data_IF_976975347793
#
_entry.id   IF_976975347793
#
_cell.length_a   1.000
_cell.length_b   1.000
_cell.length_c   1.000
_cell.angle_alpha   90.00
_cell.angle_beta   90.00
_cell.angle_gamma   90.00
#
_symmetry.space_group_name_H-M   'P 1'
#
loop_
_entity.id
_entity.type
_entity.pdbx_description
1 polymer ?
#
# COMPACT_ATOMS: atom_id res chain seq x y z
N UNK A 1 -53.60 36.98 25.46
CA UNK A 1 -52.55 36.15 26.14
C UNK A 1 -51.49 36.14 25.36
N UNK A 2 -50.03 36.11 25.97
CA UNK A 2 -48.88 35.88 25.09
C UNK A 2 -48.19 34.96 24.90
N UNK A 3 -48.63 33.63 24.44
CA UNK A 3 -47.54 32.60 24.38
C UNK A 3 -45.99 33.02 23.76
N UNK A 4 -45.11 32.88 24.27
CA UNK A 4 -43.33 32.90 24.62
C UNK A 4 -42.87 31.41 23.88
N UNK A 5 -42.82 31.26 22.64
CA UNK A 5 -42.17 29.90 21.93
C UNK A 5 -40.11 30.22 23.17
N UNK A 6 -39.94 29.22 23.55
CA UNK A 6 -38.40 29.05 24.32
C UNK A 6 -38.08 28.07 23.14
N UNK A 7 -37.26 28.82 22.08
CA UNK A 7 -36.26 27.90 21.37
C UNK A 7 -34.81 27.21 21.58
N UNK A 8 -34.76 26.23 21.99
CA UNK A 8 -33.61 25.40 22.66
C UNK A 8 -32.54 25.09 21.54
N UNK A 9 -31.84 25.82 21.74
CA UNK A 9 -30.58 25.62 20.98
C UNK A 9 -29.85 24.55 21.27
N UNK A 10 -30.03 23.36 20.67
CA UNK A 10 -29.21 22.30 20.61
C UNK A 10 -27.78 22.31 20.11
N UNK A 11 -27.01 22.73 21.22
CA UNK A 11 -25.49 22.28 20.83
C UNK A 11 -25.04 21.52 20.08
N UNK A 12 -24.70 21.00 18.89
CA UNK A 12 -24.46 19.30 18.39
C UNK A 12 -22.58 19.77 18.44
N UNK A 13 -21.94 19.36 19.59
CA UNK A 13 -20.68 19.14 19.62
C UNK A 13 -19.85 18.14 18.50
N UNK A 14 -19.95 18.46 17.24
CA UNK A 14 -19.03 18.04 16.59
C UNK A 14 -17.62 17.61 17.08
N UNK A 15 -17.35 16.60 17.65
CA UNK A 15 -16.19 15.99 18.27
C UNK A 15 -15.63 15.36 16.47
N UNK A 16 -14.51 16.18 15.78
CA UNK A 16 -13.89 16.73 14.82
C UNK A 16 -12.79 14.95 15.32
N UNK A 17 -12.39 13.77 15.60
CA UNK A 17 -11.32 13.51 15.50
C UNK A 17 -10.31 13.88 15.16
N UNK A 18 -9.51 14.50 15.16
CA UNK A 18 -8.26 15.01 15.21
C UNK A 18 -7.44 13.53 14.06
N UNK A 19 -7.55 13.05 13.41
CA UNK A 19 -6.31 12.38 12.69
C UNK A 19 -4.84 13.20 12.98
N UNK A 20 -4.22 12.37 13.75
CA UNK A 20 -2.72 12.94 13.41
C UNK A 20 -2.07 13.16 11.83
N UNK A 21 -2.06 14.78 12.08
CA UNK A 21 -1.29 15.36 10.40
C UNK A 21 -0.41 14.03 10.61
N UNK A 22 0.15 13.69 9.55
CA UNK A 22 1.37 12.52 9.42
C UNK A 22 2.51 14.17 8.79
N UNK A 23 3.87 13.72 9.93
CA UNK A 23 4.87 15.11 9.46
C UNK A 23 5.17 15.32 7.92
N UNK A 24 5.46 16.31 8.44
CA UNK A 24 6.29 17.73 7.35
C UNK A 24 7.50 17.24 6.96
N UNK A 25 7.67 16.25 5.60
CA UNK A 25 8.97 16.57 4.85
C UNK A 25 8.68 16.94 3.74
N UNK A 26 9.87 17.95 3.17
CA UNK A 26 9.67 18.31 1.71
C UNK A 26 9.04 17.83 0.43
N UNK A 27 8.27 18.52 -0.30
CA UNK A 27 7.10 18.48 -1.38
C UNK A 27 7.90 17.56 -2.61
N UNK A 28 8.20 16.50 -1.99
CA UNK A 28 8.53 15.27 -3.18
C UNK A 28 7.79 14.44 -2.68
N UNK A 29 7.36 13.72 -3.78
CA UNK A 29 6.03 12.82 -3.24
C UNK A 29 6.15 11.74 -2.14
N UNK A 30 5.69 11.61 -0.89
CA UNK A 30 6.12 10.99 0.43
C UNK A 30 5.26 9.25 -0.05
N UNK A 31 5.89 8.19 0.23
CA UNK A 31 5.46 6.60 -0.15
C UNK A 31 3.93 6.97 0.31
N UNK A 32 3.10 5.91 0.00
CA UNK A 32 1.77 5.72 -0.29
C UNK A 32 1.43 4.52 0.75
N UNK A 33 0.19 4.16 0.78
CA UNK A 33 -0.57 3.12 1.38
C UNK A 33 -0.74 2.18 -0.39
N UNK A 34 -0.37 0.99 -0.22
CA UNK A 34 -0.67 0.60 -2.17
C UNK A 34 -2.39 0.61 -1.56
N UNK A 35 -3.75 0.70 -1.42
CA UNK A 35 -5.06 0.33 -1.42
C UNK A 35 -5.31 -0.01 -3.09
N UNK A 36 -6.60 -0.88 -3.38
CA UNK A 36 -6.80 -1.16 -4.14
C UNK A 36 -7.09 -0.39 -5.43
N UNK A 37 -7.47 1.09 -4.99
CA UNK A 37 -7.60 1.84 -6.03
C UNK A 37 -6.30 2.42 -6.37
N UNK A 38 -5.73 2.58 -5.37
CA UNK A 38 -4.08 3.04 -6.00
C UNK A 38 -3.18 2.09 -6.69
N UNK A 39 -3.67 0.80 -6.85
CA UNK A 39 -2.76 0.03 -7.62
C UNK A 39 -3.65 0.17 -8.62
N UNK A 40 -4.91 -0.39 -8.79
CA UNK A 40 -5.80 -0.49 -9.93
C UNK A 40 -5.12 1.15 -10.96
N UNK A 41 -4.93 2.32 -10.52
CA UNK A 41 -4.71 3.57 -11.27
C UNK A 41 -3.45 3.54 -11.54
N UNK A 42 -2.56 3.11 -10.51
CA UNK A 42 -0.87 2.77 -11.28
C UNK A 42 -0.78 1.99 -12.65
N UNK A 43 -1.25 0.78 -12.51
CA UNK A 43 -1.64 -0.21 -13.53
C UNK A 43 -1.87 0.51 -14.49
N UNK A 44 -3.18 1.11 -14.32
CA UNK A 44 -3.75 1.22 -15.22
C UNK A 44 -2.97 2.80 -16.32
N UNK A 45 -2.45 3.66 -15.60
CA UNK A 45 -1.42 4.66 -16.11
C UNK A 45 -0.37 3.79 -16.43
N UNK A 46 0.41 2.85 -15.75
CA UNK A 46 1.58 2.34 -16.57
C UNK A 46 0.88 1.47 -17.82
N UNK A 47 0.20 1.58 -18.28
CA UNK A 47 -0.51 0.90 -19.50
C UNK A 47 -0.64 -0.55 -19.34
N UNK A 48 -0.79 -1.08 -17.92
CA UNK A 48 -0.89 -2.75 -17.83
C UNK A 48 -2.49 -2.88 -18.60
N UNK A 49 -3.67 -2.20 -18.24
CA UNK A 49 -4.18 -2.18 -19.22
C UNK A 49 -4.45 -1.19 -19.92
N UNK A 50 -5.54 -1.22 -21.11
CA UNK A 50 -5.52 -0.42 -22.10
C UNK A 50 -7.01 0.34 -21.62
N UNK A 51 -7.06 2.11 -21.22
CA UNK A 51 -8.04 2.54 -20.52
C UNK A 51 -8.70 3.01 -21.60
N UNK A 52 -8.44 2.69 -23.29
CA UNK A 52 -9.54 3.29 -24.04
C UNK A 52 -10.40 2.13 -24.36
N UNK A 53 -10.78 0.67 -24.18
CA UNK A 53 -11.38 -0.15 -24.17
C UNK A 53 -12.86 0.25 -22.87
N UNK A 54 -13.78 0.38 -23.44
CA UNK A 54 -15.08 0.72 -22.83
C UNK A 54 -15.17 -0.51 -21.34
N UNK A 55 -15.05 -1.46 -21.66
CA UNK A 55 -14.93 -2.23 -20.51
C UNK A 55 -13.86 -1.83 -19.24
N UNK A 56 -12.40 -1.44 -19.35
CA UNK A 56 -11.74 -1.30 -18.41
C UNK A 56 -12.18 0.29 -17.97
N UNK A 57 -12.46 1.29 -18.90
CA UNK A 57 -12.66 2.57 -18.50
C UNK A 57 -13.87 2.40 -17.88
N UNK A 58 -15.12 1.56 -18.23
CA UNK A 58 -16.12 1.80 -16.86
C UNK A 58 -16.00 0.85 -15.66
N UNK A 59 -15.23 -0.37 -15.51
CA UNK A 59 -14.63 -0.71 -14.28
C UNK A 59 -13.41 0.08 -13.27
N UNK A 60 -12.55 1.20 -14.04
CA UNK A 60 -11.76 2.10 -13.91
C UNK A 60 -12.60 2.92 -13.16
N UNK A 61 -13.58 3.35 -13.65
CA UNK A 61 -14.29 4.55 -13.19
C UNK A 61 -15.52 4.11 -12.18
N UNK A 62 -15.86 2.34 -12.01
CA UNK A 62 -16.40 2.26 -10.65
C UNK A 62 -15.88 2.17 -9.51
N UNK A 63 -14.19 1.24 -9.75
CA UNK A 63 -13.37 1.58 -8.56
C UNK A 63 -12.70 3.07 -8.23
N UNK A 64 -12.78 3.68 -8.97
CA UNK A 64 -12.17 5.03 -8.43
C UNK A 64 -13.19 6.43 -8.50
N UNK A 65 -14.25 6.40 -9.25
CA UNK A 65 -15.10 7.10 -8.87
C UNK A 65 -16.69 6.85 -8.77
N UNK A 66 -16.24 6.11 -7.80
CA UNK A 66 -18.17 5.20 -8.00
C UNK A 66 -19.35 6.03 -7.22
N UNK A 67 -18.88 7.23 -7.03
CA UNK A 67 -20.48 7.85 -6.64
C UNK A 67 -21.28 8.68 -8.49
N UNK A 68 -19.80 8.46 -9.15
CA UNK A 68 -20.21 9.37 -10.28
C UNK A 68 -21.21 7.74 -10.83
N UNK A 69 -20.33 6.62 -10.87
CA UNK A 69 -20.43 5.86 -11.73
C UNK A 69 -22.18 5.10 -11.12
N UNK A 70 -22.35 4.81 -9.58
CA UNK A 70 -24.11 4.54 -9.22
C UNK A 70 -24.58 4.79 -9.78
N UNK A 71 -24.13 7.09 -10.05
CA UNK A 71 -25.20 8.12 -10.12
C UNK A 71 -25.56 7.52 -11.57
N UNK A 72 -24.90 7.40 -12.55
CA UNK A 72 -24.79 7.55 -13.91
C UNK A 72 -25.14 6.44 -14.96
N UNK A 73 -24.43 5.53 -14.23
CA UNK A 73 -24.40 4.24 -14.99
C UNK A 73 -25.36 3.66 -15.97
N UNK A 74 -26.51 3.79 -15.01
CA UNK A 74 -27.63 3.30 -15.96
C UNK A 74 -28.52 4.22 -17.34
N UNK A 75 -27.69 5.19 -17.57
CA UNK A 75 -28.12 5.86 -18.58
C UNK A 75 -26.54 6.20 -19.63
N UNK A 76 -27.17 5.35 -20.56
CA UNK A 76 -26.01 5.12 -21.65
C UNK A 76 -25.41 6.09 -22.39
N UNK A 77 -26.01 7.33 -22.65
CA UNK A 77 -25.50 8.39 -23.51
C UNK A 77 -24.81 9.44 -22.39
N UNK A 78 -25.24 9.61 -21.10
CA UNK A 78 -24.42 10.86 -20.36
C UNK A 78 -23.73 9.41 -19.91
N UNK A 79 -23.19 8.03 -19.65
CA UNK A 79 -22.72 7.50 -19.14
C UNK A 79 -20.90 7.11 -19.82
N UNK A 80 -21.44 7.26 -21.70
CA UNK A 80 -20.54 7.67 -22.45
C UNK A 80 -19.64 8.80 -22.34
N UNK A 81 -20.41 10.06 -22.36
CA UNK A 81 -19.94 11.11 -22.03
C UNK A 81 -18.59 11.37 -20.77
N UNK A 82 -19.26 10.57 -20.01
CA UNK A 82 -19.06 10.16 -18.33
C UNK A 82 -17.46 9.15 -18.78
N UNK A 83 -17.22 8.77 -19.19
CA UNK A 83 -16.40 7.32 -19.86
C UNK A 83 -15.20 8.00 -20.72
N UNK A 84 -15.76 9.02 -21.84
CA UNK A 84 -14.89 10.03 -22.50
C UNK A 84 -14.04 11.01 -22.00
N UNK A 85 -14.00 11.33 -20.73
CA UNK A 85 -14.17 12.20 -20.01
C UNK A 85 -12.94 11.84 -18.65
N UNK A 86 -13.43 10.38 -18.06
CA UNK A 86 -12.91 9.39 -17.52
C UNK A 86 -11.10 8.98 -18.25
N UNK A 87 -11.42 8.69 -19.58
CA UNK A 87 -10.07 8.01 -20.56
C UNK A 87 -9.35 9.37 -20.38
N UNK A 88 -9.64 10.62 -20.62
CA UNK A 88 -9.06 11.77 -21.35
C UNK A 88 -8.06 12.32 -20.04
N UNK A 89 -9.08 12.15 -19.12
CA UNK A 89 -8.30 12.36 -17.42
C UNK A 89 -7.14 11.75 -17.05
N UNK A 90 -7.37 10.22 -17.09
CA UNK A 90 -6.47 9.11 -16.87
C UNK A 90 -4.77 9.38 -17.90
N UNK A 91 -4.89 9.90 -18.91
CA UNK A 91 -4.56 10.03 -20.29
C UNK A 91 -3.62 11.25 -19.68
N UNK A 92 -4.35 12.21 -19.19
CA UNK A 92 -4.05 13.29 -19.06
C UNK A 92 -2.61 13.32 -17.78
N UNK A 93 -3.28 12.87 -16.62
CA UNK A 93 -2.51 12.15 -15.30
C UNK A 93 -1.05 11.99 -16.00
N UNK A 94 -1.04 11.36 -16.63
CA UNK A 94 0.51 10.50 -16.66
C UNK A 94 1.28 10.90 -16.30
N UNK A 95 1.13 12.36 -16.36
CA UNK A 95 2.73 13.05 -15.62
C UNK A 95 2.93 12.69 -14.17
N UNK A 96 1.65 12.69 -13.70
CA UNK A 96 1.23 12.92 -12.01
C UNK A 96 1.00 11.83 -11.27
N UNK A 97 1.23 10.67 -11.36
CA UNK A 97 0.43 9.54 -10.67
C UNK A 97 2.02 9.07 -9.24
N UNK A 98 0.95 8.39 -8.18
CA UNK A 98 1.92 8.11 -7.58
C UNK A 98 2.44 6.29 -7.93
N UNK A 99 3.74 6.54 -7.60
CA UNK A 99 4.73 5.73 -8.13
C UNK A 99 5.49 4.87 -6.99
N UNK A 100 5.17 5.51 -6.02
CA UNK A 100 5.96 5.37 -4.28
C UNK A 100 4.86 4.92 -3.57
N UNK A 101 5.31 3.51 -2.92
CA UNK A 101 4.49 2.71 -2.16
C UNK A 101 5.62 2.17 -1.08
N UNK A 102 4.85 1.88 0.39
CA UNK A 102 5.15 1.03 1.49
C UNK A 102 4.47 0.07 1.69
N UNK A 103 4.93 -1.20 1.78
CA UNK A 103 4.63 -2.48 2.18
C UNK A 103 4.68 -2.63 3.76
N UNK A 104 3.95 -3.27 4.59
CA UNK A 104 4.59 -4.32 5.66
C UNK A 104 4.72 -5.57 5.78
N UNK A 105 5.63 -6.06 6.40
CA UNK A 105 5.87 -7.40 6.55
C UNK A 105 6.32 -7.58 7.87
N UNK A 106 5.95 -8.56 8.47
CA UNK A 106 6.23 -9.15 9.90
C UNK A 106 7.36 -9.75 9.86
N UNK A 107 8.38 -9.94 10.78
CA UNK A 107 9.16 -10.34 10.88
C UNK A 107 9.67 -11.21 12.42
N UNK A 108 10.35 -12.68 12.51
CA UNK A 108 10.15 -12.91 13.97
C UNK A 108 11.73 -12.75 14.12
N UNK A 109 12.12 -12.33 15.18
CA UNK A 109 13.56 -11.97 15.71
C UNK A 109 14.13 -13.50 16.29
N UNK A 110 15.21 -14.03 15.71
CA UNK A 110 15.94 -15.21 16.24
C UNK A 110 16.81 -14.87 17.40
N UNK A 111 18.03 -15.37 17.55
CA UNK A 111 19.10 -15.09 18.84
C UNK A 111 20.04 -14.40 18.32
N UNK A 112 20.81 -13.23 18.77
CA UNK A 112 21.19 -12.35 18.55
C UNK A 112 22.91 -13.34 18.89
N UNK A 113 23.51 -12.53 17.40
CA UNK A 113 24.83 -13.55 17.21
C UNK A 113 25.89 -11.89 18.23
N UNK A 114 26.54 -12.19 18.94
CA UNK A 114 27.46 -11.11 19.69
C UNK A 114 28.67 -11.05 19.20
N UNK A 115 28.87 -12.12 18.16
CA UNK A 115 30.43 -12.17 17.24
C UNK A 115 30.19 -11.21 16.02
N UNK A 116 29.22 -11.24 15.42
CA UNK A 116 28.94 -10.54 14.25
C UNK A 116 28.12 -9.25 14.91
N UNK A 117 27.63 -9.14 16.25
CA UNK A 117 26.93 -8.15 16.01
C UNK A 117 25.76 -7.53 14.95
N UNK A 118 24.40 -8.87 15.18
CA UNK A 118 23.78 -9.46 14.10
C UNK A 118 22.66 -9.99 14.65
N UNK A 119 21.03 -9.72 14.37
CA UNK A 119 19.90 -10.22 14.61
C UNK A 119 19.92 -11.08 13.78
N UNK A 120 19.60 -12.19 13.63
CA UNK A 120 19.06 -12.98 12.67
C UNK A 120 17.68 -13.02 12.44
N UNK A 121 16.97 -13.06 11.70
CA UNK A 121 15.08 -13.44 11.56
C UNK A 121 15.05 -14.95 11.64
N UNK A 122 14.18 -15.42 12.13
CA UNK A 122 13.72 -17.10 11.95
C UNK A 122 13.69 -17.30 10.27
N UNK A 123 14.20 -18.23 10.07
CA UNK A 123 14.17 -19.05 9.03
C UNK A 123 12.55 -18.98 8.20
N UNK A 124 11.62 -19.11 8.65
CA UNK A 124 10.19 -19.15 8.07
C UNK A 124 9.79 -17.80 7.75
N UNK A 125 10.43 -16.73 7.97
CA UNK A 125 10.11 -16.06 8.40
C UNK A 125 11.16 -14.40 7.55
N UNK A 126 12.67 -15.08 7.34
CA UNK A 126 13.21 -14.34 6.53
C UNK A 126 13.26 -14.58 5.05
N UNK A 127 13.22 -13.13 4.51
CA UNK A 127 13.17 -12.96 2.76
C UNK A 127 14.68 -13.71 1.99
N UNK A 128 14.40 -14.83 1.34
CA UNK A 128 15.55 -15.43 1.24
C UNK A 128 14.92 -15.12 -0.87
N UNK A 129 15.80 -13.94 -1.57
CA UNK A 129 16.03 -14.25 -3.15
C UNK A 129 14.48 -14.17 -3.40
N UNK A 130 13.64 -13.37 -2.81
CA UNK A 130 12.83 -12.65 -2.85
C UNK A 130 11.84 -12.09 -4.12
N UNK A 131 11.26 -12.52 -5.35
CA UNK A 131 11.50 -11.57 -6.82
C UNK A 131 9.91 -10.99 -6.53
N UNK A 132 9.11 -11.57 -6.12
CA UNK A 132 7.57 -10.40 -5.82
C UNK A 132 7.13 -10.09 -4.52
N UNK A 133 6.58 -8.68 -4.14
CA UNK A 133 6.69 -8.36 -2.82
C UNK A 133 4.96 -8.29 -3.11
N UNK A 134 3.81 -8.51 -2.37
CA UNK A 134 2.09 -8.34 -2.31
C UNK A 134 1.98 -6.97 -1.67
N UNK A 135 1.86 -6.09 -2.62
CA UNK A 135 1.38 -5.05 -2.29
C UNK A 135 -0.06 -4.79 -1.91
N UNK A 136 -0.93 -5.37 -2.24
CA UNK A 136 -2.01 -5.39 -1.83
C UNK A 136 -2.73 -6.80 -1.91
N UNK A 137 -3.40 -7.52 -0.86
CA UNK A 137 -4.14 -8.04 -0.38
C UNK A 137 -5.85 -7.86 0.04
N UNK A 138 -6.96 -7.85 -0.68
CA UNK A 138 -8.35 -8.29 -0.17
C UNK A 138 -8.54 -8.45 1.31
N UNK A 139 -8.68 -7.62 2.05
CA UNK A 139 -9.14 -8.14 3.81
C UNK A 139 -10.48 -8.78 3.08
N UNK A 140 -11.13 -10.27 3.68
CA UNK A 140 -11.85 -10.94 3.70
C UNK A 140 -13.41 -9.45 3.61
N UNK A 141 -14.00 -9.71 2.15
CA UNK A 141 -15.15 -9.19 1.86
C UNK A 141 -15.10 -8.07 1.52
N UNK A 142 -14.13 -7.31 1.08
CA UNK A 142 -14.05 -6.51 0.30
C UNK A 142 -14.69 -6.06 -1.32
N UNK A 143 -15.80 -5.25 -0.77
CA UNK A 143 -16.43 -5.26 -2.07
C UNK A 143 -16.15 -3.43 -2.65
N UNK A 144 -16.12 -3.21 -3.50
CA UNK A 144 -15.95 -2.11 -4.40
C UNK A 144 -16.76 -1.65 -5.36
N UNK A 145 -17.28 -0.56 -4.69
CA UNK A 145 -18.54 -0.40 -5.14
C UNK A 145 -19.64 -1.02 -4.89
N UNK A 146 -20.11 -1.55 -3.70
CA UNK A 146 -21.15 -2.68 -3.43
C UNK A 146 -21.02 -3.80 -4.70
N UNK A 147 -19.88 -3.99 -4.94
CA UNK A 147 -19.72 -5.40 -5.56
C UNK A 147 -18.09 -5.95 -5.79
N UNK A 148 -18.26 -7.35 -6.24
CA UNK A 148 -16.90 -7.44 -6.44
C UNK A 148 -16.33 -7.17 -7.45
N UNK A 149 -15.03 -7.48 -7.33
CA UNK A 149 -14.10 -7.13 -8.45
C UNK A 149 -14.09 -7.65 -9.44
N UNK A 150 -14.32 -6.98 -10.60
CA UNK A 150 -14.77 -7.67 -11.85
C UNK A 150 -13.27 -8.11 -12.24
N UNK A 151 -13.49 -9.63 -12.92
CA UNK A 151 -12.36 -10.25 -13.06
C UNK A 151 -11.11 -9.64 -14.22
N UNK A 152 -11.40 -8.42 -15.24
CA UNK A 152 -10.83 -7.76 -15.47
C UNK A 152 -9.36 -7.01 -14.70
N UNK A 153 -10.28 -6.56 -13.29
CA UNK A 153 -9.23 -6.25 -12.59
C UNK A 153 -8.84 -6.95 -11.25
N UNK A 154 -7.70 -7.71 -10.95
CA UNK A 154 -7.40 -8.56 -10.45
C UNK A 154 -7.49 -7.80 -8.87
N UNK A 155 -8.04 -9.23 -7.59
CA UNK A 155 -8.73 -8.02 -6.64
C UNK A 155 -6.69 -8.04 -5.63
N UNK A 156 -5.77 -8.58 -6.11
CA UNK A 156 -4.71 -8.85 -5.42
C UNK A 156 -3.57 -7.63 -6.77
N UNK A 157 -2.47 -7.12 -6.29
CA UNK A 157 -1.66 -6.77 -6.11
C UNK A 157 -0.45 -6.89 -5.89
N UNK A 158 0.70 -7.68 -6.71
CA UNK A 158 1.88 -7.93 -6.91
C UNK A 158 3.12 -6.70 -7.21
N UNK A 159 4.28 -7.14 -6.59
CA UNK A 159 5.22 -6.08 -7.58
C UNK A 159 6.36 -6.71 -7.89
N UNK A 160 6.87 -7.62 -9.11
CA UNK A 160 8.19 -8.06 -9.60
C UNK A 160 8.70 -7.00 -8.83
N UNK A 161 10.35 -7.43 -8.12
CA UNK A 161 11.20 -6.83 -8.70
C UNK A 161 12.11 -6.98 -9.21
N UNK A 162 12.84 -5.81 -9.74
CA UNK A 162 14.58 -6.04 -10.91
C UNK A 162 15.34 -6.64 -9.99
N UNK A 163 15.39 -6.65 -8.83
CA UNK A 163 16.53 -7.16 -7.85
C UNK A 163 15.99 -7.87 -6.72
N UNK A 164 16.17 -9.25 -6.69
CA UNK A 164 15.79 -9.98 -5.47
C UNK A 164 15.99 -9.77 -4.06
N UNK A 165 14.84 -9.76 -3.39
CA UNK A 165 15.21 -8.67 -2.15
C UNK A 165 15.26 -9.56 -1.15
N UNK A 166 16.53 -9.75 -0.56
CA UNK A 166 16.84 -11.15 0.59
C UNK A 166 17.15 -9.83 2.03
N UNK A 167 16.42 -10.58 3.14
CA UNK A 167 16.30 -9.87 3.86
C UNK A 167 16.40 -10.77 5.41
N UNK A 168 17.26 -11.22 5.62
CA UNK A 168 18.04 -12.53 6.72
C UNK A 168 18.12 -12.08 8.17
N UNK A 169 17.71 -10.99 7.95
CA UNK A 169 18.15 -9.79 9.67
C UNK A 169 18.50 -8.57 9.76
N UNK A 170 19.12 -7.93 10.12
CA UNK A 170 19.65 -6.62 10.44
C UNK A 170 21.28 -6.67 11.37
N UNK A 171 22.23 -6.14 11.32
CA UNK A 171 22.93 -5.57 12.44
C UNK A 171 22.76 -4.38 13.52
N UNK A 172 22.64 -4.77 14.73
CA UNK A 172 22.54 -3.85 16.00
C UNK A 172 23.65 -3.71 16.97
N UNK A 173 23.86 -2.96 17.58
CA UNK A 173 25.23 -3.33 18.47
C UNK A 173 24.60 -3.44 19.47
N UNK A 174 25.40 -4.16 20.35
CA UNK A 174 24.72 -4.65 21.45
C UNK A 174 23.91 -3.83 22.61
N UNK A 175 24.74 -2.51 22.92
CA UNK A 175 23.81 -1.74 23.90
C UNK A 175 22.53 -1.34 23.45
N UNK A 176 22.13 -1.07 22.06
CA UNK A 176 20.81 -1.57 21.18
C UNK A 176 19.68 -2.32 21.48
N UNK A 177 20.75 -3.63 21.35
CA UNK A 177 19.60 -4.65 21.24
C UNK A 177 19.31 -5.16 23.11
N UNK A 178 20.20 -4.86 23.99
CA UNK A 178 20.07 -4.81 25.49
C UNK A 178 18.52 -3.89 26.02
N UNK A 179 18.44 -2.36 24.85
CA UNK A 179 17.58 -1.62 25.16
C UNK A 179 16.45 -2.00 24.52
N UNK A 180 16.26 -2.91 23.34
CA UNK A 180 14.70 -3.04 22.28
C UNK A 180 14.84 -4.20 23.55
N UNK A 181 15.52 -5.44 24.12
CA UNK A 181 14.93 -6.25 24.83
C UNK A 181 13.80 -5.93 25.89
N UNK A 182 14.43 -5.23 26.77
CA UNK A 182 13.68 -4.63 27.62
C UNK A 182 12.71 -3.80 27.05
N UNK A 183 12.41 -2.78 26.11
CA UNK A 183 11.54 -2.27 25.58
C UNK A 183 10.00 -3.74 24.93
N UNK A 184 11.15 -4.83 24.23
CA UNK A 184 9.86 -5.78 23.80
C UNK A 184 9.15 -6.63 25.24
N UNK A 185 9.93 -6.79 26.25
CA UNK A 185 9.24 -7.21 27.37
C UNK A 185 8.18 -6.38 27.87
N UNK A 186 8.44 -5.11 27.93
CA UNK A 186 7.64 -3.86 29.20
C UNK A 186 6.64 -3.86 27.47
N UNK A 187 6.47 -4.22 26.20
CA UNK A 187 5.46 -4.10 25.05
C UNK A 187 4.63 -5.42 25.53
N UNK A 188 4.82 -6.28 25.97
CA UNK A 188 4.17 -7.86 26.09
C UNK A 188 4.88 -8.60 25.03
N UNK A 189 5.83 -8.43 24.21
CA UNK A 189 6.31 -9.17 22.67
C UNK A 189 7.05 -10.12 23.19
N UNK A 190 6.39 -10.77 23.83
CA UNK A 190 7.25 -12.18 23.70
C UNK A 190 7.71 -13.62 22.81
N UNK A 191 7.24 -12.92 21.67
CA UNK A 191 7.14 -13.75 20.86
C UNK A 191 8.51 -13.54 19.55
N UNK A 192 9.13 -11.85 20.51
CA UNK A 192 10.11 -11.10 19.59
C UNK A 192 9.54 -10.62 18.14
N UNK A 193 8.14 -10.61 18.02
CA UNK A 193 7.65 -10.41 16.36
C UNK A 193 8.11 -8.87 16.54
N UNK A 194 8.33 -8.41 15.19
CA UNK A 194 8.82 -6.83 14.78
C UNK A 194 8.32 -6.84 13.44
N UNK A 195 8.07 -5.71 13.00
CA UNK A 195 7.53 -4.86 11.75
C UNK A 195 8.40 -4.26 10.83
N UNK A 196 8.71 -4.62 9.76
CA UNK A 196 9.16 -3.89 8.59
C UNK A 196 8.49 -2.84 7.70
N UNK A 197 8.45 -1.52 7.24
CA UNK A 197 8.53 -0.64 6.47
C UNK A 197 9.44 -1.01 5.30
N UNK A 198 8.45 -1.94 3.99
CA UNK A 198 9.01 -1.77 2.75
C UNK A 198 8.84 -0.65 1.93
N UNK A 199 9.72 0.22 1.25
CA UNK A 199 9.74 1.16 0.53
C UNK A 199 9.67 0.63 -0.99
N UNK A 200 9.14 0.93 -1.57
CA UNK A 200 9.04 0.40 -3.28
C UNK A 200 8.91 1.69 -3.91
N UNK A 201 9.39 1.52 -5.41
CA UNK A 201 9.12 2.88 -6.40
C UNK A 201 8.97 1.56 -7.68
N UNK A 202 7.43 1.62 -8.55
CA UNK A 202 7.40 1.07 -9.27
C UNK A 202 7.95 2.04 -10.68
N UNK A 203 8.34 1.40 -11.74
CA UNK A 203 8.70 1.43 -12.85
C UNK A 203 8.38 0.94 -13.61
N UNK A 204 7.26 0.25 -13.87
CA UNK A 204 6.22 -0.44 -14.73
C UNK A 204 4.85 -1.24 -14.45
N UNK A 205 4.37 -1.54 -15.53
CA UNK A 205 3.39 -2.80 -15.26
C UNK A 205 3.16 -3.66 -16.29
N UNK A 206 3.43 -5.03 -16.38
CA UNK A 206 3.27 -6.55 -16.85
C UNK A 206 1.89 -5.87 -18.14
N UNK A 207 1.31 -6.10 -18.72
CA UNK A 207 0.90 -6.16 -20.28
C UNK A 207 -0.85 -7.24 -19.23
N UNK A 208 -1.45 -7.23 -19.12
CA UNK A 208 -2.64 -7.81 -19.16
C UNK A 208 -2.31 -8.04 -17.83
N UNK A 209 -3.63 -9.57 -17.29
CA UNK A 209 -3.16 -9.77 -16.01
C UNK A 209 -2.75 -11.36 -15.78
N UNK A 210 -1.72 -11.06 -14.95
CA UNK A 210 -0.63 -12.70 -15.08
C UNK A 210 -1.45 -13.61 -14.14
N UNK A 211 -0.85 -14.51 -14.34
CA UNK A 211 -1.40 -15.85 -13.40
C UNK A 211 -0.33 -15.87 -12.47
N UNK A 212 -0.59 -15.91 -11.44
CA UNK A 212 0.53 -16.22 -10.34
C UNK A 212 0.42 -18.00 -9.94
N UNK A 213 1.60 -18.40 -9.23
CA UNK A 213 1.80 -19.53 -8.37
C UNK A 213 0.51 -19.45 -7.41
N UNK A 214 -0.71 -20.64 -7.90
CA UNK A 214 -1.98 -20.38 -7.63
C UNK A 214 -2.90 -20.64 -8.13
N UNK A 215 -3.15 -20.16 -9.20
CA UNK A 215 -4.05 -20.02 -10.11
C UNK A 215 -4.91 -18.32 -10.16
N UNK A 216 -4.46 -17.62 -9.06
CA UNK A 216 -4.99 -16.75 -9.03
C UNK A 216 -4.47 -15.55 -10.52
N UNK A 217 -5.00 -14.62 -10.91
CA UNK A 217 -5.24 -13.82 -11.63
C UNK A 217 -4.74 -12.15 -10.93
N UNK A 218 -3.86 -11.44 -11.25
CA UNK A 218 -3.06 -11.23 -10.40
C UNK A 218 -2.08 -9.49 -10.98
N UNK A 219 -2.39 -8.22 -10.47
CA UNK A 219 -1.36 -7.25 -11.16
C UNK A 219 -0.40 -7.57 -10.96
N UNK A 220 0.30 -7.18 -11.94
CA UNK A 220 2.08 -7.40 -11.94
C UNK A 220 2.75 -6.13 -12.02
N UNK A 221 3.09 -5.14 -11.39
CA UNK A 221 3.44 -4.12 -11.05
C UNK A 221 5.27 -4.49 -11.25
N UNK A 222 5.76 -3.91 -11.75
CA UNK A 222 8.02 -3.95 -11.73
C UNK A 222 7.75 -2.46 -10.89
N UNK A 223 8.96 -3.14 -10.30
CA UNK A 223 9.94 -1.82 -9.28
C UNK A 223 10.95 -2.46 -8.51
N UNK A 224 11.29 -1.54 -7.66
CA UNK A 224 12.59 -1.73 -6.90
C UNK A 224 12.14 -1.64 -5.21
N UNK A 225 12.89 -1.83 -4.72
CA UNK A 225 12.94 -1.61 -2.98
C UNK A 225 14.07 -0.34 -2.89
N UNK A 226 13.79 0.78 -2.03
CA UNK A 226 14.08 1.40 -1.68
C UNK A 226 14.86 1.56 -0.33
N UNK A 227 14.22 0.91 0.52
CA UNK A 227 14.56 1.01 2.11
C UNK A 227 13.63 -0.01 2.64
N UNK A 228 14.73 -0.76 3.75
CA UNK A 228 13.25 -1.44 4.77
C UNK A 228 13.70 -0.83 6.19
N UNK A 229 12.61 -0.11 6.88
CA UNK A 229 12.89 0.43 7.90
C UNK A 229 12.43 -1.05 8.90
N UNK A 230 12.75 -1.23 10.41
CA UNK A 230 12.47 -2.17 11.34
C UNK A 230 11.73 -1.10 12.43
N UNK A 231 10.48 -1.72 13.23
CA UNK A 231 10.09 -1.18 13.89
C UNK A 231 9.57 -2.63 15.18
N UNK A 232 9.33 -1.70 16.62
CA UNK A 232 8.46 -2.43 17.06
C UNK A 232 7.14 -2.55 17.14
N UNK A 233 6.34 -1.88 17.09
CA UNK A 233 4.79 -1.58 16.50
C UNK A 233 4.50 -1.77 15.46
N UNK A 234 3.24 -2.42 15.10
CA UNK A 234 2.53 -2.70 13.90
C UNK A 234 2.38 -1.02 13.82
N UNK A 235 1.96 -0.26 14.55
CA UNK A 235 1.74 1.38 13.60
C UNK A 235 2.99 2.00 13.38
N UNK A 236 4.55 1.03 13.37
CA UNK A 236 5.34 1.69 12.72
C UNK A 236 5.85 3.35 13.49
N UNK A 237 5.75 3.39 14.59
CA UNK A 237 5.95 4.27 15.73
C UNK A 237 7.26 4.23 16.32
N UNK A 238 7.72 2.93 16.48
CA UNK A 238 9.42 2.75 17.69
C UNK A 238 10.12 2.05 16.21
N UNK A 239 10.79 2.91 15.82
CA UNK A 239 11.95 2.43 15.38
C UNK A 239 12.80 1.84 15.71
N UNK A 240 13.52 0.70 15.24
CA UNK A 240 14.98 -0.48 15.84
C UNK A 240 15.61 -0.73 15.03
N UNK A 241 16.05 0.15 13.83
CA UNK A 241 16.53 -0.26 12.62
C UNK A 241 16.32 -0.14 11.17
N UNK A 242 17.48 -0.06 10.18
CA UNK A 242 17.29 0.33 8.96
C UNK A 242 18.35 -0.42 8.06
N UNK A 243 18.13 -0.99 6.89
CA UNK A 243 18.53 -1.68 6.22
C UNK A 243 18.52 -0.62 4.87
N UNK A 244 19.44 0.24 4.58
CA UNK A 244 19.24 1.12 3.17
C UNK A 244 19.72 -0.24 2.30
N UNK A 245 18.80 0.34 1.61
CA UNK A 245 19.02 -0.73 0.11
C UNK A 245 19.77 -0.37 -1.15
N UNK A 246 20.91 -0.78 -1.72
CA UNK A 246 21.91 -0.03 -3.15
C UNK A 246 20.70 -0.08 -4.31
N UNK A 247 20.36 1.44 -4.29
CA UNK A 247 19.66 1.70 -5.23
C UNK A 247 20.86 1.49 -6.74
N UNK A 248 21.01 0.45 -7.18
CA UNK A 248 21.00 0.59 -8.54
C UNK A 248 21.06 1.62 -9.45
N UNK A 249 21.58 2.81 -9.50
CA UNK A 249 21.59 3.70 -10.00
C UNK A 249 21.82 3.32 -11.67
N UNK A 250 20.48 2.80 -12.02
CA UNK A 250 20.76 2.72 -13.96
C UNK A 250 20.89 4.15 -14.34
N UNK A 251 21.94 4.92 -14.65
CA UNK A 251 21.64 6.19 -15.80
C UNK A 251 21.11 5.39 -17.11
#
# INVERSE_FOLDING_TARGET
MKRRIIALFVVIGLFAAAMPAAAAGLPGEGYAWPTFREIVQTFVLMKGLDITKPKVADEYGRITYCELYKRNYSNDFLWKKIRDEIVSRALKKKEYFRVRYQAVATFKLGRYDFKTHYFPFSHLQAFENVGYINLYTPSGGTSFCDSGPDPIFSAYGMMKLDTPLTIEGFSISEKKVQKLMVRMQEAGNTDRKIYARIRVVVTGAEKGIGMSAGNSVQFVLDGYVTSVDFFLDPQLTEPIGHMPLAVNGGT
#
